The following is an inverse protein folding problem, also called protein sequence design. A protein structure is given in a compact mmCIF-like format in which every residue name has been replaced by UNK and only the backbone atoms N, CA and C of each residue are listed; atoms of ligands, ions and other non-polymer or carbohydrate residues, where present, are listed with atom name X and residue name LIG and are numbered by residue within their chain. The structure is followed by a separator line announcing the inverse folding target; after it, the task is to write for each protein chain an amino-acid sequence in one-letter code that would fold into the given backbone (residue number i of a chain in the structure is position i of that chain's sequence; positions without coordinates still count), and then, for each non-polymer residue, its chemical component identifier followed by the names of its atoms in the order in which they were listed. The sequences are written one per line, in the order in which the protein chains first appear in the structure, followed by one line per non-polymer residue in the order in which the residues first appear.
data_IF_317046329129
#
_entry.id   IF_317046329129
#
_cell.length_a   1.000
_cell.length_b   1.000
_cell.length_c   1.000
_cell.angle_alpha   90.00
_cell.angle_beta   90.00
_cell.angle_gamma   90.00
#
_symmetry.space_group_name_H-M   'P 1'
#
loop_
_entity.id
_entity.type
_entity.pdbx_description
1 polymer ?
#
# COMPACT_ATOMS: atom_id res chain seq x y z
N UNK A 1 19.07 -0.42 2.44
CA UNK A 1 17.51 -0.11 1.90
C UNK A 1 16.62 -1.19 2.77
N UNK A 2 15.40 -0.90 2.60
CA UNK A 2 14.52 -1.62 3.55
C UNK A 2 13.87 -3.00 2.84
N UNK A 3 15.24 -3.66 2.00
CA UNK A 3 15.13 -4.57 1.27
C UNK A 3 13.99 -4.87 0.31
N UNK A 4 13.37 -3.33 0.13
CA UNK A 4 12.66 -3.81 -1.05
C UNK A 4 13.32 -4.07 -2.31
N UNK A 5 12.30 -4.83 -3.24
CA UNK A 5 12.67 -5.57 -4.68
C UNK A 5 12.16 -4.45 -5.80
N UNK A 6 12.50 -3.75 -6.59
CA UNK A 6 12.13 -2.84 -7.21
C UNK A 6 10.30 -2.77 -7.78
N UNK A 7 10.09 -3.97 -7.77
CA UNK A 7 8.33 -4.72 -8.51
C UNK A 7 8.25 -3.70 -7.11
N UNK A 8 8.25 -4.41 -5.42
CA UNK A 8 7.12 -3.71 -4.66
C UNK A 8 7.34 -2.68 -4.37
N UNK A 9 8.42 -2.05 -4.82
CA UNK A 9 8.52 -0.20 -4.73
C UNK A 9 7.48 0.65 -5.47
N UNK A 10 7.60 -0.17 -6.44
CA UNK A 10 6.65 0.58 -7.58
C UNK A 10 5.18 0.44 -7.02
N UNK A 11 4.40 -1.11 -6.65
CA UNK A 11 3.08 -1.68 -6.25
C UNK A 11 3.28 -0.32 -4.50
N UNK A 12 3.93 -0.65 -3.80
CA UNK A 12 3.67 0.39 -2.46
C UNK A 12 3.83 1.80 -2.88
N UNK A 13 4.09 2.38 -4.07
CA UNK A 13 4.03 3.88 -4.67
C UNK A 13 2.06 3.52 -5.09
N UNK A 14 2.15 3.21 -5.67
CA UNK A 14 0.69 2.84 -5.94
C UNK A 14 -0.45 2.84 -5.01
N UNK A 15 -0.28 1.58 -3.95
CA UNK A 15 -1.06 1.21 -2.95
C UNK A 15 -1.14 2.50 -1.96
N UNK A 16 -0.03 3.15 -1.86
CA UNK A 16 0.01 4.81 -1.02
C UNK A 16 -0.83 5.35 -1.64
N UNK A 17 -1.05 5.77 -2.82
CA UNK A 17 -1.86 6.56 -3.93
C UNK A 17 -3.07 6.42 -3.74
N UNK A 18 -3.68 5.08 -3.96
CA UNK A 18 -4.83 4.66 -3.64
C UNK A 18 -5.53 4.90 -2.28
N UNK A 19 -4.83 4.57 -0.80
CA UNK A 19 -5.08 5.25 0.05
C UNK A 19 -5.15 6.40 0.33
N UNK A 20 -4.41 7.21 -0.01
CA UNK A 20 -4.50 8.90 -0.21
C UNK A 20 -6.06 9.54 -0.51
N UNK A 21 -6.28 8.62 -1.88
CA UNK A 21 -7.69 9.23 -2.38
C UNK A 21 -9.02 8.36 -1.80
N UNK A 22 -8.62 7.70 -0.54
CA UNK A 22 -9.43 7.55 -0.10
C UNK A 22 -9.77 8.13 1.48
N UNK A 23 -8.77 8.88 1.67
CA UNK A 23 -8.50 9.94 3.08
C UNK A 23 -7.72 9.17 4.13
N UNK A 24 -7.16 8.14 3.98
CA UNK A 24 -6.28 7.32 4.84
C UNK A 24 -5.01 7.74 4.63
N UNK A 25 -4.41 7.58 6.08
CA UNK A 25 -2.62 8.17 6.43
C UNK A 25 -2.09 7.08 5.77
N UNK A 26 -1.67 7.30 4.21
CA UNK A 26 -0.80 6.42 3.48
C UNK A 26 0.75 7.00 4.55
N UNK A 27 1.39 7.52 4.74
CA UNK A 27 2.27 8.29 5.37
C UNK A 27 2.70 7.37 6.10
N UNK A 28 2.34 7.56 7.20
CA UNK A 28 2.43 7.12 8.31
C UNK A 28 2.51 5.39 8.10
N UNK A 29 1.56 4.37 7.74
CA UNK A 29 1.31 3.65 7.05
C UNK A 29 2.68 2.83 6.46
N UNK A 30 3.37 4.20 5.47
CA UNK A 30 4.50 3.32 4.80
C UNK A 30 5.73 3.55 5.16
N UNK A 31 5.27 4.11 6.67
CA UNK A 31 6.72 3.95 7.21
C UNK A 31 7.07 2.75 7.77
N UNK A 32 5.71 2.48 8.35
CA UNK A 32 5.47 0.84 9.23
C UNK A 32 5.69 -0.25 8.23
N UNK A 33 5.18 -0.10 7.40
CA UNK A 33 5.70 -1.53 6.10
C UNK A 33 7.15 -1.20 5.55
N UNK A 34 7.86 0.11 5.78
CA UNK A 34 9.53 0.01 5.24
C UNK A 34 10.12 -0.66 6.09
N UNK A 35 10.13 -0.31 7.72
CA UNK A 35 10.90 -0.94 8.77
C UNK A 35 10.33 -2.34 8.93
N UNK A 36 9.00 -2.96 8.58
CA UNK A 36 8.64 -4.09 8.69
C UNK A 36 8.56 -4.87 7.53
N UNK A 37 9.66 -4.42 6.48
CA UNK A 37 9.18 -5.17 5.04
C UNK A 37 9.46 -6.89 5.37
N UNK A 38 8.62 -7.77 5.92
CA UNK A 38 8.95 -8.92 5.30
C UNK A 38 7.56 -9.89 5.29
N UNK A 39 7.52 -11.41 5.02
CA UNK A 39 6.31 -11.94 4.84
C UNK A 39 4.53 -11.66 5.63
N UNK A 40 5.00 -11.16 7.09
CA UNK A 40 3.82 -10.70 7.52
C UNK A 40 3.52 -9.08 7.26
N UNK A 41 4.34 -8.58 6.42
CA UNK A 41 3.80 -6.88 5.88
C UNK A 41 3.17 -6.92 4.23
N UNK A 42 1.72 -6.14 4.96
CA UNK A 42 1.06 -5.90 3.97
C UNK A 42 1.14 -5.80 2.30
N UNK A 43 2.53 -4.50 2.39
CA UNK A 43 3.46 -4.80 0.90
C UNK A 43 3.68 -6.28 0.29
N UNK A 44 3.88 -6.96 1.28
CA UNK A 44 4.46 -8.70 0.92
C UNK A 44 3.17 -9.28 0.67
N UNK A 45 2.33 -8.90 1.45
CA UNK A 45 1.20 -10.44 1.02
C UNK A 45 -0.04 -9.80 0.26
N UNK A 46 -0.05 -8.32 -0.07
CA UNK A 46 -1.00 -7.98 -0.98
C UNK A 46 -0.78 -8.42 -2.47
N UNK A 47 0.21 -8.34 -3.05
CA UNK A 47 0.79 -8.67 -4.28
C UNK A 47 0.19 -10.53 -4.65
N UNK A 48 0.54 -11.14 -3.01
CA UNK A 48 0.01 -12.69 -3.41
C UNK A 48 -1.03 -12.84 -3.22
N UNK A 49 -2.07 -12.04 -2.15
CA UNK A 49 -3.38 -11.94 -2.18
C UNK A 49 -4.15 -12.26 -3.40
N UNK A 50 -3.28 -10.79 -4.51
CA UNK A 50 -4.43 -10.81 -5.69
C UNK A 50 -4.36 -11.39 -6.53
N UNK A 51 -3.00 -12.60 -7.00
CA UNK A 51 -2.82 -13.08 -7.57
C UNK A 51 -3.21 -14.63 -7.18
N UNK A 52 -3.68 -14.78 -6.23
CA UNK A 52 -4.49 -16.04 -6.12
C UNK A 52 -5.74 -15.78 -5.73
N UNK A 53 -6.14 -14.74 -5.75
CA UNK A 53 -7.83 -13.93 -6.15
C UNK A 53 -9.14 -14.58 -5.34
N UNK A 54 -9.66 -14.16 -4.64
CA UNK A 54 -11.09 -15.00 -3.36
C UNK A 54 -11.90 -15.86 -4.54
N UNK A 55 -11.66 -17.03 -4.20
CA UNK A 55 -12.49 -17.57 -4.96
C UNK A 55 -14.00 -17.46 -4.46
N UNK A 56 -15.26 -18.63 -4.52
CA UNK A 56 -16.50 -18.40 -4.38
C UNK A 56 -16.58 -18.23 -2.69
N UNK A 57 -16.04 -18.78 -2.03
CA UNK A 57 -16.48 -19.10 -0.67
C UNK A 57 -15.43 -19.27 0.09
N UNK A 58 -14.23 -18.45 -0.23
CA UNK A 58 -13.17 -18.28 0.33
C UNK A 58 -12.93 -17.07 1.33
N UNK A 59 -12.69 -17.83 2.39
CA UNK A 59 -12.15 -17.11 3.83
C UNK A 59 -10.85 -17.35 3.85
N UNK A 60 -10.18 -15.83 3.53
CA UNK A 60 -8.57 -16.06 4.53
C UNK A 60 -8.49 -15.26 5.62
N UNK A 61 -7.69 -16.17 6.24
CA UNK A 61 -7.10 -15.77 7.69
C UNK A 61 -5.65 -15.80 7.61
N UNK A 62 -5.27 -14.01 8.25
CA UNK A 62 -3.78 -13.72 7.67
C UNK A 62 -3.41 -13.93 9.39
N UNK A 63 -1.45 -14.36 9.80
CA UNK A 63 -1.74 -13.98 11.53
C UNK A 63 -1.66 -12.19 11.67
N UNK A 64 -0.24 -12.12 12.01
CA UNK A 64 0.24 -10.61 12.25
C UNK A 64 0.88 -10.13 10.99
N UNK A 65 -0.04 -8.93 10.94
CA UNK A 65 -0.27 -8.17 9.82
C UNK A 65 0.82 -6.74 10.24
N UNK A 66 1.69 -6.50 9.46
CA UNK A 66 1.97 -5.04 9.73
C UNK A 66 1.59 -3.80 8.99
N UNK A 67 1.40 -3.20 8.74
CA UNK A 67 0.63 -1.83 8.39
C UNK A 67 -1.00 -2.35 7.66
N UNK A 68 -1.21 -3.11 7.83
CA UNK A 68 -2.84 -4.24 7.54
C UNK A 68 -3.55 -2.67 6.63
N UNK A 69 -3.39 -1.17 6.68
CA UNK A 69 -4.34 -0.37 6.13
C UNK A 69 -4.09 -0.48 4.34
N UNK A 70 -2.65 -0.86 3.93
CA UNK A 70 -2.58 -1.33 2.63
C UNK A 70 -2.96 -2.39 1.72
N UNK A 71 -3.87 -3.28 2.69
CA UNK A 71 -4.63 -3.92 2.24
C UNK A 71 -5.74 -4.07 1.58
N UNK A 72 -6.61 -2.68 2.12
CA UNK A 72 -8.25 -2.37 1.17
C UNK A 72 -7.34 -1.88 -0.27
N UNK A 73 -6.15 -1.02 -0.47
CA UNK A 73 -5.86 -1.00 -1.65
C UNK A 73 -5.81 -2.13 -2.60
N UNK A 74 -5.14 -3.09 -1.95
CA UNK A 74 -4.48 -4.50 -3.17
C UNK A 74 -6.55 -4.77 -3.25
N UNK A 75 -6.93 -4.83 -2.01
CA UNK A 75 -8.92 -5.76 -2.31
C UNK A 75 -9.32 -4.69 -3.50
N UNK A 76 -9.09 -3.68 -3.10
CA UNK A 76 -9.90 -2.54 -4.50
C UNK A 76 -9.42 -3.14 -5.42
N UNK A 77 -7.64 -2.79 -5.56
CA UNK A 77 -7.26 -3.09 -7.17
C UNK A 77 -7.97 -4.61 -7.74
N UNK A 78 -8.10 -6.07 -6.55
CA UNK A 78 -8.79 -7.30 -6.68
C UNK A 78 -10.00 -7.58 -7.43
N UNK A 79 -11.31 -6.21 -7.12
CA UNK A 79 -12.65 -6.18 -7.43
C UNK A 79 -12.80 -5.04 -8.27
N UNK A 80 -11.53 -4.41 -8.78
CA UNK A 80 -12.08 -3.41 -9.81
C UNK A 80 -12.47 -3.59 -10.97
N UNK A 81 -12.68 -4.76 -11.76
CA UNK A 81 -13.26 -5.37 -12.56
C UNK A 81 -14.31 -6.83 -12.08
N UNK A 82 -14.98 -6.41 -11.10
CA UNK A 82 -15.32 -7.56 -10.67
C UNK A 82 -17.07 -7.10 -10.09
N UNK A 83 -17.93 -7.88 -10.09
CA UNK A 83 -19.50 -8.08 -9.10
C UNK A 83 -19.10 -7.97 -8.15
N UNK A 84 -17.64 -8.81 -7.54
CA UNK A 84 -17.34 -9.30 -6.03
C UNK A 84 -17.39 -8.00 -5.19
N UNK A 85 -17.95 -7.96 -4.02
CA UNK A 85 -17.66 -7.43 -2.45
C UNK A 85 -17.06 -7.81 -1.59
N UNK A 86 -15.84 -7.48 -1.18
CA UNK A 86 -14.94 -8.09 -0.22
C UNK A 86 -15.04 -7.56 1.35
N UNK A 87 -14.81 -8.43 2.22
CA UNK A 87 -14.80 -7.64 3.53
C UNK A 87 -13.86 -8.08 4.34
N UNK A 88 -13.06 -6.90 4.79
CA UNK A 88 -11.50 -7.27 5.70
C UNK A 88 -12.50 -6.80 7.13
N UNK A 89 -12.02 -7.56 8.46
CA UNK A 89 -11.89 -7.18 9.49
C UNK A 89 -10.89 -7.60 10.13
N UNK A 90 -10.10 -6.82 11.24
CA UNK A 90 -9.18 -6.73 12.41
C UNK A 90 -9.88 -6.20 13.77
N UNK A 91 -9.13 -6.38 14.67
CA UNK A 91 -9.63 -6.28 16.36
C UNK A 91 -10.62 -4.94 16.17
N UNK A 92 -10.49 -4.11 15.51
CA UNK A 92 -11.49 -2.70 15.80
C UNK A 92 -11.88 -1.77 14.16
N UNK A 93 -11.40 -2.77 13.47
CA UNK A 93 -11.78 -2.06 12.18
C UNK A 93 -12.68 -3.44 11.41
N UNK A 94 -13.31 -2.66 10.24
CA UNK A 94 -14.06 -3.33 9.52
C UNK A 94 -14.47 -2.12 8.18
N UNK A 95 -14.07 -3.18 6.91
CA UNK A 95 -14.85 -2.54 5.70
C UNK A 95 -14.93 -3.64 4.89
N UNK A 96 -15.53 -3.05 3.94
CA UNK A 96 -16.27 -3.63 2.72
C UNK A 96 -15.70 -2.77 1.37
N UNK A 97 -15.37 -4.10 0.60
CA UNK A 97 -14.58 -3.15 -0.40
C UNK A 97 -15.30 -3.90 -2.17
N UNK A 98 -15.94 -2.97 -2.91
CA UNK A 98 -16.65 -3.47 -3.87
C UNK A 98 -15.66 -2.30 -5.29
N UNK A 99 -16.04 -2.69 -6.11
CA UNK A 99 -16.00 -2.02 -7.65
C UNK A 99 -16.51 -0.28 -7.34
N UNK A 100 -17.56 0.41 -6.51
CA UNK A 100 -17.66 1.83 -6.06
C UNK A 100 -16.95 2.16 -5.23
N UNK A 101 -15.81 1.70 -4.40
CA UNK A 101 -15.39 2.03 -3.46
C UNK A 101 -14.90 1.07 -1.97
N UNK A 102 -14.19 2.10 -1.23
CA UNK A 102 -14.11 1.43 0.16
C UNK A 102 -15.54 2.23 1.25
N UNK A 103 -16.34 1.27 2.11
CA UNK A 103 -17.00 1.14 3.19
C UNK A 103 -16.82 1.17 4.26
N UNK A 104 -16.36 2.29 5.17
CA UNK A 104 -16.16 1.80 6.75
C UNK A 104 -16.28 3.18 7.20
N UNK A 105 -16.80 2.39 8.63
CA UNK A 105 -16.91 4.05 9.30
C UNK A 105 -16.32 4.35 10.60
N UNK A 106 -14.89 3.68 10.47
CA UNK A 106 -13.76 3.98 11.37
C UNK A 106 -12.34 4.10 10.53
N UNK A 107 -12.28 5.23 9.97
CA UNK A 107 -11.43 5.40 9.21
C UNK A 107 -9.91 5.11 9.61
N UNK A 108 -10.02 5.81 10.95
CA UNK A 108 -8.76 6.19 11.63
C UNK A 108 -8.35 4.62 12.53
N UNK A 109 -8.99 3.65 12.43
CA UNK A 109 -8.26 2.63 12.81
C UNK A 109 -7.91 1.63 11.16
N UNK A 110 -7.84 2.42 10.32
CA UNK A 110 -7.09 1.46 9.34
C UNK A 110 -5.47 1.82 9.06
N UNK A 111 -5.05 2.76 9.92
CA UNK A 111 -3.59 3.25 10.07
C UNK A 111 -3.17 2.42 11.95
N UNK A 112 -3.61 1.83 11.96
CA UNK A 112 -3.17 0.71 13.00
C UNK A 112 -1.47 0.13 12.54
N UNK A 113 -0.25 0.07 13.06
CA UNK A 113 0.75 -0.36 12.66
C UNK A 113 0.93 -1.67 12.98
N UNK A 114 0.17 -2.65 13.76
CA UNK A 114 0.07 -3.99 13.34
C UNK A 114 -1.20 -4.34 13.98
N UNK A 115 -1.71 -6.29 13.96
CA UNK A 115 -2.73 -6.66 14.26
C UNK A 115 -1.84 -7.53 14.25
N UNK A 116 -2.87 -8.61 15.03
CA UNK A 116 -2.46 -10.11 15.29
C UNK A 116 -3.41 -11.07 14.10
N UNK A 117 -4.32 -10.36 13.66
CA UNK A 117 -5.34 -11.07 12.64
C UNK A 117 -5.83 -10.18 12.25
N UNK A 118 -5.73 -10.78 10.50
CA UNK A 118 -7.15 -10.14 9.81
C UNK A 118 -7.74 -11.63 8.96
N UNK A 119 -8.99 -11.20 9.31
CA UNK A 119 -10.04 -11.73 7.88
C UNK A 119 -10.20 -11.33 6.81
N UNK A 120 -10.33 -11.83 5.94
CA UNK A 120 -11.19 -11.55 4.55
C UNK A 120 -11.80 -12.55 4.07
N UNK A 121 -13.17 -12.03 3.32
CA UNK A 121 -13.83 -12.76 2.97
C UNK A 121 -14.79 -11.93 2.00
N UNK A 122 -15.12 -13.04 1.03
CA UNK A 122 -16.67 -12.50 0.10
C UNK A 122 -17.91 -12.60 0.76
N UNK A 123 -18.61 -11.39 0.29
CA UNK A 123 -19.71 -11.06 1.04
C UNK A 123 -20.76 -10.28 -0.53
N UNK A 124 -21.99 -10.81 -0.17
CA UNK A 124 -23.45 -10.11 -1.20
C UNK A 124 -23.21 -8.97 -1.36
N UNK A 125 -23.35 -7.80 -0.42
CA UNK A 125 -23.39 -7.11 -0.28
C UNK A 125 -22.89 -5.82 0.08
N UNK A 126 -23.11 -4.12 -0.48
CA UNK A 126 -22.37 -3.39 0.82
C UNK A 126 -23.19 -2.81 1.32
N UNK A 127 -23.43 -2.07 2.62
CA UNK A 127 -24.11 -1.08 3.32
C UNK A 127 -23.37 0.02 3.45
N UNK A 128 -24.28 1.51 3.57
CA UNK A 128 -23.41 2.44 3.75
C UNK A 128 -23.13 3.36 2.51
N UNK A 129 -22.35 4.11 2.48
CA UNK A 129 -22.19 4.94 1.65
C UNK A 129 -20.54 5.05 1.48
N UNK A 130 -19.47 4.75 -0.18
CA UNK A 130 -18.29 4.73 -0.11
C UNK A 130 -17.39 5.97 0.21
N UNK A 131 -16.07 5.90 0.73
CA UNK A 131 -15.73 6.89 1.26
C UNK A 131 -15.13 7.42 0.00
N UNK A 132 -15.08 8.98 0.53
CA UNK A 132 -14.90 10.32 -0.71
C UNK A 132 -13.76 9.93 -1.03
N UNK A 133 -13.83 10.48 -2.40
CA UNK A 133 -12.36 10.63 -3.23
C UNK A 133 -11.78 11.77 -3.14
N UNK A 134 -10.54 11.63 -2.36
CA UNK A 134 -9.53 13.22 -2.24
C UNK A 134 -8.60 13.02 -3.72
N UNK A 135 -8.88 14.33 -3.94
CA UNK A 135 -7.26 14.96 -4.85
C UNK A 135 -5.85 15.29 -3.85
N UNK A 136 -6.09 15.36 -2.76
CA UNK A 136 -4.89 15.79 -2.00
C UNK A 136 -4.83 15.09 -0.36
N UNK A 137 -4.19 14.62 0.41
CA UNK A 137 -4.03 14.27 1.17
C UNK A 137 -2.60 15.22 2.39
N UNK A 138 -2.99 15.56 3.23
CA UNK A 138 -2.08 16.47 4.45
C UNK A 138 -1.09 14.99 5.03
N UNK A 139 0.39 15.14 4.63
CA UNK A 139 0.75 14.29 5.43
C UNK A 139 2.08 15.06 6.58
N UNK A 140 1.80 13.97 7.56
CA UNK A 140 2.49 15.22 8.84
C UNK A 140 4.38 15.03 8.07
N UNK A 141 4.75 16.73 8.47
CA UNK A 141 5.91 17.21 8.07
C UNK A 141 7.22 15.76 8.39
N UNK A 142 7.05 15.54 9.42
CA UNK A 142 8.34 14.60 10.60
C UNK A 142 7.81 13.40 9.76
N UNK A 143 6.42 12.67 9.32
CA UNK A 143 6.22 11.77 8.27
C UNK A 143 7.13 11.57 7.08
N UNK A 144 7.25 13.07 6.22
CA UNK A 144 7.89 13.52 5.00
C UNK A 144 9.13 13.08 5.11
N UNK A 145 9.55 14.19 6.33
CA UNK A 145 11.13 14.15 6.61
C UNK A 145 11.69 12.78 6.99
N UNK A 146 10.89 11.47 7.51
CA UNK A 146 11.59 9.88 7.64
C UNK A 146 11.73 9.44 6.03
N UNK A 147 10.68 9.98 5.37
CA UNK A 147 9.93 9.54 4.17
C UNK A 147 11.12 9.83 3.00
N UNK A 148 11.83 10.78 3.07
CA UNK A 148 12.83 11.51 2.35
C UNK A 148 14.24 11.41 2.44
N UNK A 149 14.46 10.61 4.07
CA UNK A 149 15.57 10.12 4.59
C UNK A 149 15.91 8.73 4.24
N UNK A 150 14.62 7.74 4.33
CA UNK A 150 14.90 6.54 3.95
C UNK A 150 15.61 6.56 2.10
N UNK A 151 14.35 7.44 1.49
CA UNK A 151 14.58 7.81 -0.20
C UNK A 151 16.29 8.25 -0.65
N UNK A 152 16.61 8.95 0.26
CA UNK A 152 18.01 9.21 0.58
C UNK A 152 19.09 7.96 0.07
N UNK A 153 18.56 7.19 1.17
CA UNK A 153 19.63 5.41 0.60
C UNK A 153 19.63 5.18 -0.09
N UNK A 154 18.69 5.39 -1.23
CA UNK A 154 18.72 4.68 -2.18
C UNK A 154 19.37 5.60 -3.50
N UNK A 155 19.94 6.93 -3.26
CA UNK A 155 20.09 7.49 -4.49
C UNK A 155 21.82 6.84 -4.07
N UNK A 156 22.64 6.53 -5.51
CA UNK A 156 23.84 6.19 -5.63
C UNK A 156 24.46 7.81 -5.06
N UNK A 157 25.71 7.57 -4.25
CA UNK A 157 26.44 9.02 -4.53
C UNK A 157 26.94 9.68 -5.67
N UNK A 158 26.61 10.99 -5.92
CA UNK A 158 26.56 11.59 -7.17
C UNK A 158 28.39 11.81 -7.07
N UNK A 159 29.09 10.76 -7.33
CA UNK A 159 30.77 11.11 -7.45
C UNK A 159 31.15 11.33 -9.17
N UNK A 160 31.87 11.98 -9.31
CA UNK A 160 32.53 12.49 -10.47
C UNK A 160 32.73 11.45 -11.48
N UNK A 161 33.21 10.30 -11.12
CA UNK A 161 33.02 8.70 -12.07
C UNK A 161 31.48 8.60 -12.03
N UNK A 162 30.56 8.45 -11.42
CA UNK A 162 29.29 7.93 -11.69
C UNK A 162 28.72 9.38 -12.82
N UNK A 163 29.67 10.47 -13.00
CA UNK A 163 28.44 11.39 -13.69
C UNK A 163 29.21 11.38 -15.06
N UNK A 164 30.41 10.71 -15.22
CA UNK A 164 31.09 10.19 -16.60
C UNK A 164 30.93 9.11 -16.96
N UNK A 165 30.04 8.25 -16.37
CA UNK A 165 30.07 7.05 -16.54
C UNK A 165 28.30 6.86 -16.84
N UNK A 166 27.69 8.22 -16.09
CA UNK A 166 26.31 8.12 -16.13
C UNK A 166 25.81 8.80 -17.26
N UNK A 167 24.89 8.75 -18.26
CA UNK A 167 24.05 9.08 -19.28
C UNK A 167 24.86 9.49 -20.79
N UNK A 168 25.79 8.66 -21.25
CA UNK A 168 26.09 8.51 -22.47
C UNK A 168 26.44 9.96 -22.64
N UNK A 169 27.01 10.97 -22.48
CA UNK A 169 27.04 12.18 -22.60
C UNK A 169 28.83 11.90 -23.03
N UNK A 170 29.29 11.26 -23.60
CA UNK A 170 30.45 11.33 -24.21
C UNK A 170 31.56 12.51 -24.18
N UNK A 171 32.57 12.78 -24.03
CA UNK A 171 33.13 13.89 -24.70
C UNK A 171 33.03 14.20 -25.94
N UNK A 172 32.82 13.47 -27.01
CA UNK A 172 32.69 13.12 -28.14
C UNK A 172 30.85 13.16 -28.91
N UNK A 173 30.57 13.38 -28.31
CA UNK A 173 29.23 13.86 -28.95
C UNK A 173 28.97 15.10 -29.74
N UNK A 174 29.71 16.26 -30.34
CA UNK A 174 30.15 17.15 -30.96
C UNK A 174 30.73 17.44 -31.66
N UNK A 175 30.53 16.44 -32.78
CA UNK A 175 31.04 16.95 -34.25
C UNK A 175 30.09 16.58 -35.02
#
# INVERSE_FOLDING_TARGET
GSGLFWGHAEEAGRMARLLSRSGIDNGSLLLVALENFDEKCSLWIGPALCDAGLGLDSEFELGNVYAPGFLLSFLNIMVADSETCVEIEWTDFKATISVEGIFCDQLKAATIDVVDRVVIRRVENVSGAPLPVYSRVEIPKNTIAKLLELAGLTYAPATEASRLAGAGAGPNDND
#
